data_IF_017545050179
#
_entry.id   IF_017545050179
#
_cell.length_a   1.000
_cell.length_b   1.000
_cell.length_c   1.000
_cell.angle_alpha   90.00
_cell.angle_beta   90.00
_cell.angle_gamma   90.00
#
_symmetry.space_group_name_H-M   'P 1'
#
loop_
_entity.id
_entity.type
_entity.pdbx_description
1 polymer ?
#
# COMPACT_ATOMS: atom_id res chain seq x y z
N UNK A 1 -10.43 -5.88 8.98
CA UNK A 1 -9.36 -6.48 8.12
C UNK A 1 -8.92 -8.00 8.22
N UNK A 2 -9.05 -8.91 9.15
CA UNK A 2 -9.16 -10.19 8.75
C UNK A 2 -10.08 -11.04 7.61
N UNK A 3 -11.26 -10.26 8.42
CA UNK A 3 -12.35 -11.03 7.16
C UNK A 3 -12.63 -10.75 5.88
N UNK A 4 -11.75 -9.63 5.12
CA UNK A 4 -11.29 -8.87 4.46
C UNK A 4 -10.14 -9.47 3.65
N UNK A 5 -9.29 -10.19 4.37
CA UNK A 5 -8.43 -10.55 3.85
C UNK A 5 -8.79 -12.19 3.48
N UNK A 6 -9.72 -12.85 4.24
CA UNK A 6 -10.45 -14.43 3.61
C UNK A 6 -11.29 -14.15 2.73
N UNK A 7 -11.90 -13.07 2.57
CA UNK A 7 -12.85 -12.98 1.31
C UNK A 7 -12.14 -12.57 0.00
N UNK A 8 -10.85 -12.26 -0.05
CA UNK A 8 -9.79 -11.64 -0.66
C UNK A 8 -9.06 -13.15 -1.58
N UNK A 9 -8.55 -13.94 -0.81
CA UNK A 9 -7.80 -15.43 -0.82
C UNK A 9 -9.04 -16.14 -1.19
N UNK A 10 -10.39 -16.27 -0.65
CA UNK A 10 -11.70 -17.06 -1.10
C UNK A 10 -11.77 -16.24 -2.99
N UNK A 11 -11.80 -15.09 -3.00
CA UNK A 11 -12.39 -14.35 -4.34
C UNK A 11 -11.11 -15.22 -5.40
N UNK A 12 -9.92 -14.65 -4.73
CA UNK A 12 -8.94 -15.26 -5.63
C UNK A 12 -8.94 -17.24 -6.47
N UNK A 13 -8.91 -17.50 -5.13
CA UNK A 13 -9.45 -19.26 -5.38
C UNK A 13 -10.21 -19.27 -6.33
N UNK A 14 -11.78 -18.68 -6.42
CA UNK A 14 -12.96 -18.86 -7.05
C UNK A 14 -12.45 -18.51 -8.50
N UNK A 15 -11.83 -17.31 -8.72
CA UNK A 15 -11.44 -16.66 -9.91
C UNK A 15 -10.08 -17.84 -10.98
N UNK A 16 -9.06 -18.13 -10.04
CA UNK A 16 -8.59 -19.32 -10.86
C UNK A 16 -9.11 -20.53 -11.25
N UNK A 17 -10.25 -20.70 -10.46
CA UNK A 17 -11.54 -22.25 -10.79
C UNK A 17 -12.17 -21.79 -11.97
N UNK A 18 -12.48 -20.59 -12.04
CA UNK A 18 -13.25 -20.72 -12.91
C UNK A 18 -12.96 -20.34 -14.44
N UNK A 19 -13.61 -21.36 -15.44
CA UNK A 19 -13.26 -21.22 -16.99
C UNK A 19 -13.98 -19.63 -17.67
N UNK A 20 -13.25 -18.72 -17.94
CA UNK A 20 -13.65 -17.54 -17.93
C UNK A 20 -13.29 -17.57 -19.47
N UNK A 21 -14.51 -17.43 -20.50
CA UNK A 21 -14.09 -17.60 -21.78
C UNK A 21 -13.44 -15.83 -22.45
N UNK A 22 -12.99 -16.29 -23.68
CA UNK A 22 -12.07 -15.66 -24.02
C UNK A 22 -12.07 -13.56 -24.00
N UNK A 23 -13.45 -13.48 -23.63
CA UNK A 23 -14.02 -11.83 -23.73
C UNK A 23 -14.07 -11.56 -22.45
N UNK A 24 -14.36 -12.15 -21.52
CA UNK A 24 -14.10 -11.98 -19.71
C UNK A 24 -12.79 -12.50 -19.69
N UNK A 25 -12.34 -13.11 -20.10
CA UNK A 25 -10.95 -12.84 -19.61
C UNK A 25 -9.90 -11.57 -18.99
N UNK A 26 -10.34 -10.83 -19.59
CA UNK A 26 -10.25 -9.04 -19.14
C UNK A 26 -11.00 -8.50 -17.55
N UNK A 27 -12.30 -8.75 -17.86
CA UNK A 27 -12.61 -9.09 -16.08
C UNK A 27 -11.83 -9.57 -15.14
N UNK A 28 -11.28 -10.46 -15.56
CA UNK A 28 -11.14 -11.86 -14.73
C UNK A 28 -9.30 -10.82 -14.08
N UNK A 29 -8.16 -10.90 -15.19
CA UNK A 29 -7.50 -10.29 -14.25
C UNK A 29 -7.70 -8.83 -13.74
N UNK A 30 -8.63 -8.09 -14.04
CA UNK A 30 -8.94 -6.95 -12.93
C UNK A 30 -9.08 -7.38 -11.92
N UNK A 31 -10.04 -8.33 -11.60
CA UNK A 31 -10.44 -9.19 -10.42
C UNK A 31 -9.28 -9.65 -9.56
N UNK A 32 -8.78 -10.41 -10.04
CA UNK A 32 -7.53 -10.75 -9.59
C UNK A 32 -6.33 -9.87 -8.50
N UNK A 33 -6.00 -8.80 -9.83
CA UNK A 33 -5.00 -7.56 -9.34
C UNK A 33 -5.95 -6.96 -8.08
N UNK A 34 -7.37 -6.66 -8.31
CA UNK A 34 -7.98 -5.65 -7.13
C UNK A 34 -8.41 -6.72 -6.34
N UNK A 35 -8.22 -7.73 -6.01
CA UNK A 35 -8.36 -8.93 -4.56
C UNK A 35 -7.13 -8.76 -4.24
N UNK A 36 -5.91 -8.83 -4.78
CA UNK A 36 -4.55 -8.67 -4.22
C UNK A 36 -4.56 -7.44 -3.39
N UNK A 37 -4.94 -6.27 -4.51
CA UNK A 37 -4.33 -5.12 -3.64
C UNK A 37 -5.65 -4.70 -2.62
N UNK A 38 -6.44 -5.25 -2.62
CA UNK A 38 -7.79 -5.36 -1.44
C UNK A 38 -7.04 -6.24 -0.16
N UNK A 39 -6.43 -7.63 -0.23
CA UNK A 39 -5.80 -8.36 0.60
C UNK A 39 -4.78 -7.28 1.21
N UNK A 40 -3.94 -6.77 0.41
CA UNK A 40 -2.59 -5.83 0.94
C UNK A 40 -3.38 -4.68 1.82
N UNK A 41 -4.32 -4.13 1.61
CA UNK A 41 -5.18 -3.53 2.83
C UNK A 41 -5.57 -3.42 3.33
N UNK A 42 -6.02 -5.09 3.53
CA UNK A 42 -6.97 -6.19 4.41
C UNK A 42 -5.66 -5.93 5.68
N UNK A 43 -4.89 -6.68 5.25
CA UNK A 43 -3.75 -6.89 5.58
C UNK A 43 -3.23 -6.26 6.91
N UNK A 44 -2.97 -4.90 5.95
CA UNK A 44 -2.48 -3.11 6.41
C UNK A 44 -3.41 -2.78 7.86
N UNK A 45 -4.80 -2.81 7.81
CA UNK A 45 -5.78 -3.03 8.49
C UNK A 45 -6.32 -3.62 9.41
N UNK A 46 -5.21 -4.85 9.42
CA UNK A 46 -5.30 -5.45 10.34
C UNK A 46 -4.40 -5.63 11.43
N UNK A 47 -3.41 -5.21 10.73
CA UNK A 47 -2.16 -4.62 11.59
C UNK A 47 -1.94 -3.79 12.16
N UNK A 48 -2.32 -2.55 12.09
CA UNK A 48 -2.32 -1.16 11.94
C UNK A 48 -4.06 -0.85 12.56
N UNK A 49 -3.89 -0.70 14.17
CA UNK A 49 -5.84 -0.15 14.49
C UNK A 49 -5.57 1.28 14.76
N UNK A 50 -6.33 1.93 14.35
CA UNK A 50 -7.29 2.74 14.36
C UNK A 50 -7.16 3.81 12.92
N UNK A 51 -8.19 4.11 12.40
CA UNK A 51 -8.61 5.23 11.55
C UNK A 51 -7.78 6.31 11.90
N UNK A 52 -7.69 6.64 12.80
CA UNK A 52 -7.21 8.30 13.51
C UNK A 52 -5.82 7.59 13.73
N UNK A 53 -5.08 6.85 13.78
CA UNK A 53 -3.90 6.41 13.72
C UNK A 53 -2.46 6.58 13.02
N UNK A 54 -3.16 7.66 12.00
CA UNK A 54 -1.76 7.98 10.75
C UNK A 54 -1.61 9.50 11.00
N UNK A 55 -1.07 10.12 12.36
CA UNK A 55 -0.88 11.61 12.25
C UNK A 55 1.02 11.30 11.56
N UNK A 56 0.71 11.13 10.09
CA UNK A 56 1.78 12.05 9.78
C UNK A 56 2.11 13.42 10.16
N UNK A 57 3.40 13.87 10.77
CA UNK A 57 3.51 14.66 12.02
C UNK A 57 4.64 15.51 11.23
N UNK A 58 4.75 16.62 10.97
CA UNK A 58 5.55 17.70 10.69
C UNK A 58 5.97 18.10 11.91
N UNK A 59 7.39 17.57 11.90
CA UNK A 59 8.18 18.11 13.26
C UNK A 59 9.40 17.91 13.34
N UNK A 60 10.36 19.27 13.91
CA UNK A 60 11.80 19.63 13.52
C UNK A 60 12.43 19.06 12.14
N UNK A 61 11.53 19.66 10.76
CA UNK A 61 11.72 19.48 9.61
C UNK A 61 11.52 17.90 9.64
N UNK A 62 11.32 17.05 10.13
CA UNK A 62 11.01 15.87 9.21
C UNK A 62 9.28 15.53 9.20
N UNK A 63 9.01 14.47 8.45
CA UNK A 63 8.14 14.12 8.11
C UNK A 63 8.09 12.68 8.61
N UNK A 64 7.51 12.65 9.79
CA UNK A 64 6.81 11.04 10.36
C UNK A 64 5.35 10.78 10.87
N UNK A 65 5.64 9.34 10.08
CA UNK A 65 4.24 8.65 10.47
C UNK A 65 4.87 7.67 11.20
N UNK A 66 4.08 7.59 12.10
CA UNK A 66 3.62 7.09 13.64
C UNK A 66 2.77 5.69 13.23
N UNK A 67 2.89 4.32 13.22
CA UNK A 67 1.52 3.28 12.64
C UNK A 67 1.33 2.62 14.43
N UNK A 68 0.34 2.04 14.64
CA UNK A 68 -0.07 1.28 15.75
C UNK A 68 -0.74 0.40 15.75
N UNK A 69 -0.07 -0.69 16.53
CA UNK A 69 -1.26 -2.14 16.29
C UNK A 69 -0.52 -2.73 17.23
N UNK A 70 -1.99 -3.95 17.78
CA UNK A 70 -1.05 -4.77 18.68
C UNK A 70 -0.54 -6.19 17.60
N UNK A 71 -1.09 -6.17 16.59
CA UNK A 71 -0.37 -7.43 15.95
C UNK A 71 1.12 -6.73 15.09
N UNK A 72 1.51 -5.61 15.05
CA UNK A 72 2.49 -5.25 14.28
C UNK A 72 3.90 -5.76 14.95
N UNK A 73 3.69 -6.10 16.36
CA UNK A 73 4.87 -6.37 16.49
C UNK A 73 4.68 -8.02 16.57
N UNK A 74 3.92 -8.65 16.17
CA UNK A 74 3.93 -9.94 15.85
C UNK A 74 4.40 -10.25 14.94
N UNK A 75 4.40 -9.84 13.85
CA UNK A 75 5.17 -9.73 12.30
C UNK A 75 6.34 -9.28 12.10
N UNK A 76 7.56 -10.00 11.46
CA UNK A 76 8.98 -9.76 11.55
C UNK A 76 8.95 -8.21 10.93
N UNK A 77 9.75 -7.05 11.05
CA UNK A 77 9.68 -6.15 10.93
C UNK A 77 10.12 -5.61 9.25
N UNK A 78 10.51 -6.57 8.83
CA UNK A 78 10.70 -6.62 6.81
C UNK A 78 9.43 -6.65 6.71
N UNK A 79 8.59 -7.75 7.20
CA UNK A 79 6.96 -7.95 6.15
C UNK A 79 6.21 -6.80 6.67
N UNK A 80 6.32 -6.00 7.82
CA UNK A 80 5.96 -4.94 8.15
C UNK A 80 6.16 -3.32 6.92
N UNK A 81 7.47 -3.49 7.05
CA UNK A 81 8.43 -2.40 5.71
C UNK A 81 7.56 -2.84 4.41
N UNK A 82 7.54 -3.73 3.84
CA UNK A 82 7.02 -4.52 2.87
C UNK A 82 5.72 -3.97 1.97
N UNK A 83 5.00 -4.06 3.64
CA UNK A 83 2.95 -3.74 3.87
C UNK A 83 3.14 -2.60 3.74
N UNK A 84 3.88 -1.84 4.46
CA UNK A 84 3.95 -0.39 4.53
C UNK A 84 4.45 0.32 3.41
N UNK A 85 5.14 -0.30 2.34
CA UNK A 85 6.05 0.68 1.33
C UNK A 85 4.18 0.00 0.22
N UNK A 86 4.34 -0.84 0.13
CA UNK A 86 3.15 -1.80 -1.34
C UNK A 86 1.89 -0.54 -0.63
N UNK A 87 1.49 -0.75 0.27
CA UNK A 87 -0.16 0.31 0.69
C UNK A 87 0.24 1.70 0.46
N UNK A 88 1.64 2.55 0.70
CA UNK A 88 1.25 3.72 0.11
C UNK A 88 1.56 3.51 -1.55
N UNK A 89 2.29 2.89 -2.08
CA UNK A 89 2.61 2.72 -3.05
C UNK A 89 1.21 2.47 -4.41
N UNK A 90 -0.36 2.61 -3.58
CA UNK A 90 -1.35 2.21 -4.49
C UNK A 90 -2.00 3.40 -4.90
N UNK A 91 -1.35 4.34 -5.65
CA UNK A 91 -1.64 5.25 -6.38
C UNK A 91 -2.55 5.61 -7.73
N UNK A 92 -3.27 4.70 -7.84
CA UNK A 92 -3.98 4.48 -9.50
C UNK A 92 -4.50 3.21 -9.73
N UNK A 93 -5.57 2.72 -9.49
CA UNK A 93 -5.81 1.57 -9.56
C UNK A 93 -6.11 1.25 -11.69
N UNK A 94 -5.84 0.45 -11.87
CA UNK A 94 -5.74 -0.02 -13.63
C UNK A 94 -6.91 0.51 -13.95
N UNK A 95 -8.16 -0.38 -13.55
CA UNK A 95 -9.87 0.11 -14.03
C UNK A 95 -10.08 1.29 -14.30
N UNK A 96 -9.62 2.73 -13.61
CA UNK A 96 -10.00 3.97 -13.59
C UNK A 96 -9.25 4.45 -14.84
N UNK A 97 -7.89 3.40 -15.22
CA UNK A 97 -7.23 3.85 -16.19
C UNK A 97 -7.82 3.32 -17.82
N UNK A 98 -8.48 2.13 -17.38
CA UNK A 98 -8.80 1.45 -18.55
C UNK A 98 -10.20 2.15 -18.81
N UNK A 99 -10.56 2.52 -17.61
CA UNK A 99 -11.74 3.12 -18.17
C UNK A 99 -12.06 4.85 -18.65
N UNK A 100 -11.01 5.72 -17.97
CA UNK A 100 -10.47 6.91 -18.76
C UNK A 100 -10.13 6.56 -20.32
N UNK A 101 -9.39 5.79 -20.48
CA UNK A 101 -8.77 5.48 -22.08
C UNK A 101 -10.01 5.16 -22.76
N UNK A 102 -11.15 4.25 -22.64
CA UNK A 102 -12.41 3.52 -22.76
C UNK A 102 -13.40 5.27 -23.22
N UNK A 103 -13.36 6.10 -22.09
CA UNK A 103 -14.17 7.31 -22.56
C UNK A 103 -13.11 8.34 -23.45
N UNK A 104 -12.57 8.40 -23.52
CA UNK A 104 -11.42 8.74 -24.20
C UNK A 104 -11.45 9.14 -25.78
N UNK A 105 -11.55 10.02 -26.43
CA UNK A 105 -11.76 9.42 -27.81
C UNK A 105 -10.31 9.46 -28.90
N UNK A 106 -9.14 8.16 -27.78
CA UNK A 106 -8.13 7.54 -28.43
C UNK A 106 -9.09 6.32 -28.94
N UNK A 107 -8.76 6.09 -30.43
CA UNK A 107 -9.09 4.97 -31.46
C UNK A 107 -8.09 3.92 -30.98
N UNK A 108 -7.50 3.57 -29.92
CA UNK A 108 -6.95 2.23 -29.66
C UNK A 108 -7.63 1.32 -29.29
N UNK A 109 -6.98 -0.14 -29.79
CA UNK A 109 -7.90 -1.41 -29.46
C UNK A 109 -7.32 -1.83 -28.20
N UNK A 110 -8.46 -2.45 -27.97
CA UNK A 110 -8.59 -3.08 -26.32
C UNK A 110 -7.19 -3.67 -25.56
N UNK A 111 -6.82 -4.48 -26.28
CA UNK A 111 -5.65 -4.96 -25.96
C UNK A 111 -4.91 -3.59 -25.36
N UNK A 112 -3.70 -2.59 -26.58
CA UNK A 112 -3.48 -1.58 -26.23
C UNK A 112 -3.84 -0.68 -24.73
N UNK A 113 -5.49 -0.91 -25.02
CA UNK A 113 -5.61 0.22 -23.67
C UNK A 113 -5.36 -0.90 -22.72
N UNK A 114 -5.37 -1.67 -22.24
CA UNK A 114 -4.99 -2.77 -21.44
C UNK A 114 -3.56 -2.62 -20.97
N UNK A 115 -2.64 -2.91 -21.93
CA UNK A 115 -1.09 -2.67 -21.70
C UNK A 115 -0.95 -1.66 -21.13
N UNK A 116 -1.50 -0.38 -21.47
CA UNK A 116 -1.29 0.94 -21.06
C UNK A 116 -1.66 1.12 -19.41
N UNK A 117 -3.12 0.86 -19.04
CA UNK A 117 -3.46 0.68 -18.30
C UNK A 117 -2.80 -0.39 -16.98
N UNK A 118 -2.58 -1.16 -17.27
CA UNK A 118 -1.74 -2.04 -16.57
C UNK A 118 -0.28 -1.66 -16.19
N UNK A 119 0.47 -1.17 -17.51
CA UNK A 119 1.97 -0.30 -16.82
C UNK A 119 1.93 0.69 -16.26
N UNK A 120 1.08 1.19 -16.12
CA UNK A 120 1.20 2.73 -15.58
C UNK A 120 0.99 2.29 -14.22
N UNK A 121 0.03 1.47 -13.80
CA UNK A 121 0.14 1.15 -12.10
C UNK A 121 1.15 0.59 -11.93
N UNK A 122 1.90 -0.40 -12.85
CA UNK A 122 3.05 -1.25 -12.18
C UNK A 122 4.38 0.07 -12.39
N UNK A 123 4.22 0.46 -13.00
CA UNK A 123 5.57 1.68 -13.04
C UNK A 123 5.55 2.69 -11.57
N UNK A 124 4.07 3.39 -11.22
CA UNK A 124 4.43 3.60 -10.22
C UNK A 124 4.10 2.88 -9.37
N UNK A 125 3.92 1.70 -8.79
CA UNK A 125 4.14 0.65 -8.12
C UNK A 125 6.15 0.64 -7.74
N UNK A 126 6.60 0.53 -9.34
CA UNK A 126 8.21 0.47 -8.94
C UNK A 126 8.43 1.24 -8.50
N UNK A 127 7.97 2.72 -9.30
CA UNK A 127 8.56 4.19 -8.42
C UNK A 127 8.21 4.31 -7.31
N UNK A 128 7.22 4.00 -6.69
CA UNK A 128 6.72 4.15 -4.88
C UNK A 128 7.82 2.88 -4.58
N UNK A 129 7.89 2.12 -4.68
CA UNK A 129 8.95 1.20 -3.94
C UNK A 129 10.01 1.62 -4.02
N UNK A 130 10.55 2.38 -4.90
CA UNK A 130 12.23 3.29 -4.81
C UNK A 130 12.04 4.25 -4.31
N UNK A 131 10.93 4.93 -4.11
CA UNK A 131 10.70 6.18 -3.41
C UNK A 131 10.53 5.73 -1.79
N UNK A 132 10.17 4.91 -1.16
CA UNK A 132 9.29 4.29 -0.33
C UNK A 132 10.41 3.76 0.58
N UNK A 133 11.79 3.49 -0.29
CA UNK A 133 12.80 2.12 0.70
C UNK A 133 13.69 3.49 1.23
N UNK A 134 13.00 5.05 0.85
CA UNK A 134 13.64 5.78 1.33
C UNK A 134 13.10 6.42 2.80
N UNK A 135 12.07 5.64 3.03
CA UNK A 135 11.10 6.08 4.21
C UNK A 135 11.91 5.06 5.46
N UNK A 136 12.36 4.17 5.31
CA UNK A 136 12.52 2.90 5.89
C UNK A 136 13.67 3.71 6.60
N UNK A 137 13.38 4.24 7.98
CA UNK A 137 14.64 4.62 8.69
C UNK A 137 15.36 3.96 9.09
N UNK A 138 17.23 4.22 9.36
CA UNK A 138 17.87 3.49 9.77
C UNK A 138 17.88 3.23 11.73
N UNK A 139 18.25 2.26 12.25
CA UNK A 139 18.38 2.69 13.27
C UNK A 139 18.44 3.72 14.27
N UNK A 140 19.65 4.29 13.50
CA UNK A 140 19.92 5.56 14.48
C UNK A 140 18.77 6.67 14.34
N UNK A 141 18.17 6.71 13.37
CA UNK A 141 16.86 7.47 12.76
C UNK A 141 15.83 7.61 13.27
N UNK A 142 15.96 6.03 13.29
CA UNK A 142 14.74 5.23 14.05
C UNK A 142 14.17 5.56 15.45
N UNK A 143 15.30 5.91 15.99
CA UNK A 143 15.53 6.05 17.88
C UNK A 143 15.02 7.66 17.72
N UNK A 144 15.86 8.38 16.78
CA UNK A 144 15.52 10.21 16.83
C UNK A 144 13.68 10.07 16.74
N UNK A 145 13.25 10.15 15.42
CA UNK A 145 12.05 9.73 15.12
C UNK A 145 11.28 9.50 16.77
N UNK A 146 11.54 8.40 17.03
CA UNK A 146 11.07 7.47 18.33
C UNK A 146 10.61 8.44 19.48
N UNK A 147 11.67 9.03 19.55
CA UNK A 147 11.64 9.96 20.71
C UNK A 147 10.70 11.12 20.76
N UNK A 148 10.76 12.02 19.45
CA UNK A 148 10.17 12.75 18.83
C UNK A 148 8.34 12.18 18.85
N UNK A 149 8.16 10.92 18.53
CA UNK A 149 6.76 10.43 18.30
C UNK A 149 6.63 10.90 19.76
N UNK A 150 7.35 9.93 21.01
CA UNK A 150 7.08 9.87 22.65
C UNK A 150 6.73 11.45 22.97
N UNK A 151 7.40 12.57 22.32
CA UNK A 151 7.54 14.18 22.93
C UNK A 151 5.82 14.82 22.56
N UNK A 152 5.67 14.08 21.21
CA UNK A 152 4.54 14.56 20.29
C UNK A 152 2.46 13.78 21.15
N UNK A 153 2.99 12.28 20.96
CA UNK A 153 1.87 11.80 21.22
C UNK A 153 1.98 11.31 22.66
N UNK A 154 2.96 11.44 23.44
CA UNK A 154 2.74 11.03 25.31
C UNK A 154 2.76 9.45 25.06
N UNK A 155 3.33 8.72 23.82
CA UNK A 155 2.98 7.19 23.90
C UNK A 155 3.81 6.88 24.70
N UNK A 156 3.93 5.28 25.08
CA UNK A 156 5.33 4.64 25.51
C UNK A 156 5.79 3.64 24.08
N UNK A 157 6.95 3.58 23.96
CA UNK A 157 7.58 3.04 22.99
C UNK A 157 7.15 1.66 22.40
N UNK A 158 6.77 0.78 23.45
CA UNK A 158 6.20 -0.81 23.25
C UNK A 158 5.31 -0.75 21.67
N UNK A 159 4.45 0.29 22.07
CA UNK A 159 2.96 0.40 21.12
C UNK A 159 3.02 0.62 19.12
N UNK A 160 4.49 1.26 18.80
CA UNK A 160 4.67 1.84 17.99
C UNK A 160 5.66 1.07 16.92
N UNK A 161 5.64 1.44 15.69
CA UNK A 161 6.96 1.65 14.55
C UNK A 161 6.56 2.89 14.14
N UNK A 162 8.20 3.38 14.02
CA UNK A 162 8.20 5.13 13.31
C UNK A 162 8.70 4.68 11.67
N UNK A 163 8.13 5.65 11.13
CA UNK A 163 8.78 5.76 9.52
C UNK A 163 8.34 7.13 8.90
N UNK A 164 9.90 7.36 7.97
CA UNK A 164 9.24 9.38 7.78
C UNK A 164 11.01 9.33 7.28
N UNK A 165 11.65 10.89 6.51
CA UNK A 165 12.07 11.39 6.18
C UNK A 165 12.41 13.02 6.71
N UNK A 166 13.61 13.24 6.45
CA UNK A 166 13.93 14.65 6.77
C UNK A 166 13.68 15.06 5.68
N UNK A 167 12.83 16.26 6.01
CA UNK A 167 12.47 17.35 4.85
C UNK A 167 13.77 18.25 4.32
N UNK A 168 14.25 18.60 4.88
CA UNK A 168 15.35 19.47 4.70
C UNK A 168 16.90 19.28 5.47
N UNK A 169 17.92 18.82 4.24
CA UNK A 169 18.77 18.61 4.72
C UNK A 169 19.43 19.25 5.97
N UNK A 170 20.22 18.95 7.31
CA UNK A 170 20.85 19.65 8.19
C UNK A 170 22.03 19.86 7.71
#
# INVERSE_FOLDING_TARGET
>A
GLVGMALNVFLIVLLIRSEVGSTATLYFYSCIISAILSFYTAFWISICVNEDMQIAVIVDGMLIGAYYGPLLFLVPQWAVDFVCVAFLAQFIPAPCIIQWLSLSSFSWGTIRKMEVAYSVPIAFHILGWIVMSYFIPTEEFRNEMTSIVHRVHGTNLSDFHVYGLPLMDK
#
